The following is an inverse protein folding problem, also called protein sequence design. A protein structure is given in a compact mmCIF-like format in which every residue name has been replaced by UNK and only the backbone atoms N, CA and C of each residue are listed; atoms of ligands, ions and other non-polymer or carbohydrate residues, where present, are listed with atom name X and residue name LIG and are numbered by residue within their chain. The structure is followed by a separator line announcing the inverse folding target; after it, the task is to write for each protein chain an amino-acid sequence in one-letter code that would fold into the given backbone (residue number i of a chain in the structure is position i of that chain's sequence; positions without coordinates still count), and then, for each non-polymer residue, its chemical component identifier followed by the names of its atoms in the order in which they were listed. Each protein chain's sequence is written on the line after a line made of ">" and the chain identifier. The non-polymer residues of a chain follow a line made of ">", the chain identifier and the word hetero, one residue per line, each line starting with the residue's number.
data_IF_608265163521
#
_entry.id   IF_608265163521
#
_cell.length_a   1.000
_cell.length_b   1.000
_cell.length_c   1.000
_cell.angle_alpha   90.00
_cell.angle_beta   90.00
_cell.angle_gamma   90.00
#
_symmetry.space_group_name_H-M   'P 1'
#
loop_
_entity.id
_entity.type
_entity.pdbx_description
1 polymer ?
#
# COMPACT_ATOMS: atom_id res chain seq x y z
N UNK A 1 -12.05 38.92 21.02
CA UNK A 1 -13.83 38.59 21.11
C UNK A 1 -14.08 36.89 21.86
N UNK A 2 -13.99 36.50 22.93
CA UNK A 2 -14.53 35.11 22.62
C UNK A 2 -16.30 35.03 22.28
N UNK A 3 -16.35 34.43 21.65
CA UNK A 3 -17.78 33.73 21.76
C UNK A 3 -18.16 32.92 22.81
N UNK A 4 -19.00 33.65 22.79
CA UNK A 4 -20.04 32.85 24.18
C UNK A 4 -21.38 31.55 23.45
N UNK A 5 -20.74 30.72 23.88
CA UNK A 5 -21.36 29.27 23.26
C UNK A 5 -22.82 29.43 24.36
N UNK A 6 -24.04 29.07 23.62
CA UNK A 6 -25.44 28.92 23.97
C UNK A 6 -25.52 27.13 24.81
N UNK A 7 -25.78 27.51 25.80
CA UNK A 7 -26.34 26.24 26.32
C UNK A 7 -27.50 25.35 25.22
N UNK A 8 -28.13 26.13 24.27
CA UNK A 8 -28.84 25.24 23.35
C UNK A 8 -27.75 24.50 22.22
N UNK A 9 -26.36 25.21 22.08
CA UNK A 9 -25.24 25.19 21.17
C UNK A 9 -25.04 24.01 21.91
N UNK A 10 -24.16 24.02 22.99
CA UNK A 10 -23.73 22.81 23.89
C UNK A 10 -24.24 21.72 24.05
N UNK A 11 -25.95 21.50 24.05
CA UNK A 11 -26.42 20.66 24.01
C UNK A 11 -26.85 19.72 23.14
N UNK A 12 -26.44 20.75 21.64
CA UNK A 12 -26.87 20.24 20.19
C UNK A 12 -25.18 19.17 19.91
N UNK A 13 -24.27 19.83 20.49
CA UNK A 13 -23.19 19.25 20.37
C UNK A 13 -23.39 18.37 21.06
N UNK A 14 -23.43 17.91 22.50
CA UNK A 14 -23.09 16.94 23.18
C UNK A 14 -24.00 15.64 23.00
N UNK A 15 -25.17 16.52 22.44
CA UNK A 15 -25.99 15.63 21.86
C UNK A 15 -25.58 14.46 20.46
N UNK A 16 -24.81 15.26 19.88
CA UNK A 16 -24.16 15.03 18.57
C UNK A 16 -22.93 14.03 18.61
N UNK A 17 -22.30 14.43 19.76
CA UNK A 17 -21.20 13.41 20.20
C UNK A 17 -21.46 12.44 20.65
N UNK A 18 -22.69 12.30 21.62
CA UNK A 18 -23.36 11.26 22.22
C UNK A 18 -23.64 10.18 21.19
N UNK A 19 -24.32 10.58 20.48
CA UNK A 19 -24.66 9.86 19.01
C UNK A 19 -23.30 9.23 17.89
N UNK A 20 -22.25 9.70 17.96
CA UNK A 20 -21.29 9.39 17.47
C UNK A 20 -20.37 8.47 18.22
N UNK A 21 -20.14 8.33 19.56
CA UNK A 21 -19.84 7.49 20.27
C UNK A 21 -20.13 6.65 20.66
N UNK A 22 -21.80 6.24 20.57
CA UNK A 22 -22.87 5.28 20.49
C UNK A 22 -22.45 4.60 19.01
N UNK A 23 -22.03 4.54 18.18
CA UNK A 23 -22.06 4.13 16.83
C UNK A 23 -21.41 2.80 16.52
N UNK A 24 -19.57 3.05 17.17
CA UNK A 24 -19.54 1.73 16.95
C UNK A 24 -20.08 0.25 17.81
N UNK A 25 -20.70 0.26 18.38
CA UNK A 25 -20.90 -0.81 18.47
C UNK A 25 -22.61 -1.12 18.40
N UNK A 26 -23.17 -0.22 17.62
CA UNK A 26 -24.49 -0.54 17.09
C UNK A 26 -24.74 -1.67 15.69
N UNK A 27 -25.46 -2.73 15.67
CA UNK A 27 -25.15 -3.26 14.27
C UNK A 27 -25.26 -2.57 13.12
N UNK A 28 -26.53 -1.84 13.05
CA UNK A 28 -27.22 -0.49 12.21
C UNK A 28 -26.05 0.43 11.90
N UNK A 29 -25.24 1.06 12.96
CA UNK A 29 -24.14 1.88 12.72
C UNK A 29 -23.11 0.82 11.68
N UNK A 30 -22.24 0.06 12.25
CA UNK A 30 -21.57 -0.90 11.12
C UNK A 30 -22.67 -1.16 9.82
N UNK A 31 -23.57 -1.41 9.27
CA UNK A 31 -24.04 -1.13 7.91
C UNK A 31 -23.61 0.04 7.36
N UNK A 32 -23.95 1.13 8.04
CA UNK A 32 -23.94 2.51 7.57
C UNK A 32 -22.39 2.78 7.27
N UNK A 33 -21.65 2.83 7.98
CA UNK A 33 -20.15 3.00 8.08
C UNK A 33 -19.53 2.02 6.92
N UNK A 34 -19.97 0.80 7.15
CA UNK A 34 -19.36 -0.68 5.54
C UNK A 34 -20.46 0.31 4.39
N UNK A 35 -21.49 0.59 4.28
CA UNK A 35 -22.12 1.16 3.18
C UNK A 35 -21.24 2.46 2.80
N UNK A 36 -20.88 3.07 3.88
CA UNK A 36 -20.00 4.29 3.31
C UNK A 36 -18.53 4.32 2.91
N UNK A 37 -17.86 3.18 3.44
CA UNK A 37 -16.40 2.88 3.42
C UNK A 37 -16.60 2.38 1.85
N UNK A 38 -17.49 1.43 1.19
CA UNK A 38 -17.80 0.74 -0.24
C UNK A 38 -17.82 2.53 -1.09
N UNK A 39 -18.92 3.20 -0.49
CA UNK A 39 -19.26 4.44 -1.53
C UNK A 39 -17.80 5.26 -1.31
N UNK A 40 -17.19 5.42 -0.56
CA UNK A 40 -15.80 5.91 -0.62
C UNK A 40 -14.62 5.33 -1.93
N UNK A 41 -14.60 4.25 -1.71
CA UNK A 41 -13.70 3.26 -2.40
C UNK A 41 -14.10 3.56 -3.93
N UNK A 42 -15.42 3.53 -4.25
CA UNK A 42 -15.95 3.67 -5.52
C UNK A 42 -15.45 5.43 -5.99
N UNK A 43 -15.55 6.17 -5.06
CA UNK A 43 -15.57 7.58 -5.59
C UNK A 43 -13.66 7.84 -5.83
N UNK A 44 -13.01 7.25 -5.09
CA UNK A 44 -11.90 7.18 -5.05
C UNK A 44 -11.08 6.40 -6.36
N UNK A 45 -11.90 5.47 -6.39
CA UNK A 45 -11.42 4.92 -7.67
C UNK A 45 -11.77 5.58 -8.85
N UNK A 46 -13.12 6.41 -9.24
CA UNK A 46 -13.45 6.94 -10.23
C UNK A 46 -12.69 8.37 -9.87
N UNK A 47 -11.98 8.68 -8.85
CA UNK A 47 -10.83 9.80 -9.08
C UNK A 47 -9.76 9.61 -9.75
N UNK A 48 -9.35 8.60 -9.43
CA UNK A 48 -8.12 7.78 -9.62
C UNK A 48 -7.71 7.92 -11.33
N UNK A 49 -6.14 8.60 -12.00
CA UNK A 49 -5.76 8.20 -12.77
C UNK A 49 -4.87 7.71 -12.54
N UNK A 50 -4.56 6.67 -13.66
CA UNK A 50 -3.52 5.97 -13.92
C UNK A 50 -2.58 6.35 -14.58
N UNK A 51 -2.41 7.08 -15.01
CA UNK A 51 -1.31 8.53 -15.82
C UNK A 51 -1.21 9.51 -15.07
N UNK A 52 -1.60 10.25 -13.97
CA UNK A 52 -1.26 10.84 -12.77
C UNK A 52 -0.15 10.44 -12.10
N UNK A 53 1.28 11.26 -12.58
CA UNK A 53 2.20 11.29 -11.78
C UNK A 53 2.74 11.87 -10.55
N UNK A 54 3.08 11.37 -9.25
CA UNK A 54 3.15 12.29 -8.39
C UNK A 54 4.69 13.16 -8.47
N UNK A 55 5.12 14.29 -8.13
CA UNK A 55 6.58 14.56 -8.31
C UNK A 55 7.72 14.19 -7.94
N UNK A 56 8.36 14.03 -9.06
CA UNK A 56 9.93 13.29 -8.14
C UNK A 56 10.27 14.80 -7.43
N UNK A 57 11.04 14.06 -6.17
CA UNK A 57 11.24 15.12 -5.56
C UNK A 57 12.81 15.51 -5.58
N UNK A 58 13.18 16.93 -5.09
CA UNK A 58 14.72 16.48 -4.95
C UNK A 58 15.78 15.80 -3.73
N UNK A 59 16.74 15.55 -4.04
CA UNK A 59 17.79 14.72 -3.11
C UNK A 59 17.84 15.38 -1.63
N UNK A 60 17.52 16.72 -1.65
CA UNK A 60 17.51 17.84 -0.64
C UNK A 60 16.35 17.52 0.40
N UNK A 61 15.27 16.75 -0.52
CA UNK A 61 13.66 16.56 -0.24
C UNK A 61 13.77 15.19 0.93
N UNK A 62 14.80 14.95 0.62
CA UNK A 62 15.29 13.01 1.20
C UNK A 62 14.86 12.91 2.91
N UNK A 63 13.93 12.35 3.46
CA UNK A 63 14.10 12.40 4.72
C UNK A 63 15.10 11.39 5.58
N UNK A 64 15.65 11.75 6.66
CA UNK A 64 16.61 11.22 7.41
C UNK A 64 16.17 9.35 7.71
N UNK A 65 17.22 8.43 7.05
CA UNK A 65 16.63 7.44 7.73
C UNK A 65 16.02 7.04 9.12
N UNK A 66 17.05 7.55 10.02
CA UNK A 66 16.53 7.54 10.98
C UNK A 66 15.08 8.04 11.80
N UNK A 67 14.93 9.26 10.32
CA UNK A 67 13.86 9.79 11.20
C UNK A 67 12.32 9.24 10.13
N UNK A 68 12.66 8.09 9.43
CA UNK A 68 11.64 7.21 8.43
C UNK A 68 11.14 6.16 9.40
N UNK A 69 9.47 6.12 9.97
CA UNK A 69 9.68 5.12 10.92
C UNK A 69 9.04 3.89 9.65
N UNK A 70 9.60 2.95 10.81
CA UNK A 70 9.30 1.31 10.21
C UNK A 70 8.59 0.47 11.00
N UNK A 71 8.09 -0.16 10.25
CA UNK A 71 6.80 -1.14 11.36
C UNK A 71 7.07 -2.54 10.30
N UNK A 72 6.64 -3.40 11.39
CA UNK A 72 6.63 -4.92 10.82
C UNK A 72 5.38 -5.79 11.90
N UNK A 73 4.98 -6.59 11.65
CA UNK A 73 3.64 -7.14 12.38
C UNK A 73 4.31 -8.22 13.29
N UNK A 74 5.11 -8.62 13.16
CA UNK A 74 5.72 -9.84 13.66
C UNK A 74 6.60 -9.32 15.26
N UNK A 75 6.57 -10.07 16.05
CA UNK A 75 7.19 -9.87 17.41
C UNK A 75 8.67 -9.42 16.80
N UNK A 76 9.48 -9.87 16.00
CA UNK A 76 10.70 -9.61 15.77
C UNK A 76 10.81 -9.57 14.09
N UNK A 77 11.89 -8.51 13.74
CA UNK A 77 12.13 -8.13 12.54
C UNK A 77 12.28 -9.27 11.48
N UNK A 78 11.61 -9.18 10.38
CA UNK A 78 11.66 -10.53 9.43
C UNK A 78 12.70 -10.61 8.68
N UNK A 79 13.75 -11.68 8.72
CA UNK A 79 14.42 -12.02 7.81
C UNK A 79 14.19 -12.37 6.59
N UNK A 80 14.86 -12.60 5.48
CA UNK A 80 14.44 -13.49 4.51
C UNK A 80 15.40 -14.77 4.46
N UNK A 81 13.89 -15.66 4.42
CA UNK A 81 14.88 -17.05 3.92
C UNK A 81 16.35 -17.17 3.22
N UNK A 82 16.99 -18.23 3.56
CA UNK A 82 18.31 -18.44 2.85
C UNK A 82 18.26 -18.39 1.17
N UNK A 83 16.87 -19.11 0.83
CA UNK A 83 16.17 -19.16 -0.92
C UNK A 83 15.45 -18.51 -1.05
N UNK A 84 15.66 -17.01 -0.40
CA UNK A 84 14.47 -16.40 -0.83
C UNK A 84 13.89 -16.33 -2.42
N UNK A 85 13.00 -16.44 -3.26
CA UNK A 85 12.43 -15.88 -4.24
C UNK A 85 11.42 -15.20 -4.57
N UNK A 86 10.97 -14.62 -5.30
CA UNK A 86 9.41 -13.78 -5.60
C UNK A 86 9.07 -14.50 -6.31
N UNK A 87 7.75 -15.03 -6.00
CA UNK A 87 6.39 -16.19 -6.89
C UNK A 87 6.13 -14.97 -7.27
N UNK A 88 5.30 -15.71 -8.76
CA UNK A 88 4.28 -14.68 -9.73
C UNK A 88 3.98 -15.76 -9.97
N UNK A 89 2.38 -15.75 -9.84
CA UNK A 89 1.54 -16.61 -10.32
C UNK A 89 -0.02 -16.22 -10.31
N UNK A 90 -1.20 -17.04 -10.55
CA UNK A 90 -2.76 -16.35 -10.51
C UNK A 90 -2.65 -16.60 -11.70
N UNK A 91 -3.44 -15.97 -12.43
CA UNK A 91 -4.12 -16.01 -13.89
C UNK A 91 -2.94 -15.27 -14.84
N UNK A 92 -1.79 -16.12 -14.83
CA UNK A 92 -1.08 -15.64 -15.82
C UNK A 92 -0.50 -16.78 -16.43
N UNK A 93 -0.01 -16.56 -18.12
CA UNK A 93 0.34 -17.38 -18.65
C UNK A 93 1.25 -18.22 -19.23
N UNK A 94 2.45 -17.51 -17.71
CA UNK A 94 3.88 -18.45 -17.47
C UNK A 94 3.99 -17.77 -16.23
N UNK A 95 3.74 -18.69 -15.08
CA UNK A 95 3.82 -18.25 -13.50
C UNK A 95 5.68 -18.48 -13.38
N UNK A 96 5.97 -17.31 -12.67
CA UNK A 96 7.65 -17.46 -12.64
C UNK A 96 7.51 -17.39 -11.48
N UNK A 97 9.20 -17.88 -11.16
CA UNK A 97 9.99 -17.87 -9.51
C UNK A 97 10.95 -16.90 -10.36
N UNK A 98 11.52 -15.88 -9.15
CA UNK A 98 12.40 -14.79 -9.82
C UNK A 98 13.55 -15.00 -8.56
N UNK A 99 14.98 -15.00 -8.46
CA UNK A 99 16.00 -14.54 -8.08
C UNK A 99 16.11 -12.91 -7.43
N UNK A 100 16.58 -12.52 -6.48
CA UNK A 100 17.01 -11.04 -6.53
C UNK A 100 17.95 -10.66 -7.49
N UNK A 101 18.87 -11.22 -8.28
CA UNK A 101 19.59 -11.05 -9.14
C UNK A 101 18.78 -11.11 -10.76
N UNK A 102 18.14 -11.63 -10.63
CA UNK A 102 16.94 -11.77 -12.01
C UNK A 102 16.18 -10.43 -12.06
N UNK A 103 15.87 -10.13 -10.58
CA UNK A 103 14.96 -8.81 -10.67
C UNK A 103 16.12 -7.59 -11.40
N UNK A 104 17.16 -7.65 -10.57
CA UNK A 104 17.94 -6.44 -11.33
C UNK A 104 18.81 -6.67 -12.51
N UNK A 105 18.28 -8.06 -13.28
CA UNK A 105 19.03 -7.51 -14.75
C UNK A 105 17.33 -6.93 -15.45
N UNK A 106 16.57 -6.86 -15.09
CA UNK A 106 15.22 -6.19 -15.60
C UNK A 106 15.34 -4.69 -16.04
N UNK A 107 14.85 -3.99 -16.53
CA UNK A 107 14.93 -2.39 -16.26
C UNK A 107 14.40 -2.15 -15.29
N UNK A 108 14.78 -1.60 -14.64
CA UNK A 108 15.24 -0.76 -13.53
C UNK A 108 14.54 1.00 -13.27
N UNK A 109 14.00 1.34 -12.30
CA UNK A 109 13.65 2.29 -12.15
C UNK A 109 13.84 3.23 -10.99
N UNK A 110 13.79 4.65 -11.07
CA UNK A 110 14.30 5.74 -9.80
C UNK A 110 13.47 6.47 -9.34
N UNK A 111 13.06 6.79 -8.21
CA UNK A 111 11.92 7.38 -8.11
C UNK A 111 12.18 8.25 -6.45
N UNK A 112 12.36 9.21 -6.79
CA UNK A 112 11.86 9.62 -4.60
C UNK A 112 10.42 10.58 -5.05
N UNK A 113 10.05 9.85 -3.76
CA UNK A 113 8.69 10.32 -3.86
C UNK A 113 8.41 10.54 -2.23
N UNK A 114 7.22 11.09 -2.15
CA UNK A 114 6.74 11.04 -0.54
C UNK A 114 5.62 9.70 -0.26
N UNK A 115 6.17 9.09 0.63
CA UNK A 115 5.63 8.08 1.29
C UNK A 115 4.51 8.78 2.42
N UNK A 116 3.25 8.21 2.20
CA UNK A 116 2.03 8.53 2.97
C UNK A 116 1.59 7.37 3.96
N UNK A 117 1.77 7.88 5.48
CA UNK A 117 1.05 6.84 6.17
C UNK A 117 -0.35 6.99 6.57
N UNK A 118 -1.28 5.96 7.04
CA UNK A 118 -2.24 6.44 7.69
C UNK A 118 -2.67 6.82 8.82
N UNK A 119 -1.32 6.78 9.72
CA UNK A 119 -1.08 7.52 11.03
C UNK A 119 -0.93 9.16 10.50
N UNK A 120 -0.66 9.44 9.51
CA UNK A 120 -1.02 11.69 9.57
C UNK A 120 0.86 11.77 9.06
N UNK A 121 1.68 10.67 9.83
CA UNK A 121 3.30 11.05 8.78
C UNK A 121 3.56 10.85 7.68
N UNK A 122 4.68 11.55 7.15
CA UNK A 122 5.37 11.37 5.50
C UNK A 122 6.63 11.37 5.19
N UNK A 123 7.30 10.65 4.85
CA UNK A 123 8.54 10.75 4.69
C UNK A 123 8.88 10.35 3.28
N UNK A 124 9.97 10.86 2.98
CA UNK A 124 10.58 11.09 1.46
C UNK A 124 11.77 10.44 1.67
N UNK A 125 11.93 9.20 0.54
CA UNK A 125 12.84 8.61 0.05
C UNK A 125 13.22 7.97 -1.36
N UNK A 126 14.06 7.92 -1.62
CA UNK A 126 14.77 7.51 -3.51
C UNK A 126 14.35 6.03 -3.19
N UNK A 127 13.77 5.17 -4.22
CA UNK A 127 13.47 4.20 -4.33
C UNK A 127 13.99 3.60 -5.85
N UNK A 128 14.54 2.27 -5.69
CA UNK A 128 15.16 1.49 -7.13
C UNK A 128 14.81 0.22 -7.14
N UNK A 129 14.15 -0.31 -8.37
CA UNK A 129 13.30 -1.32 -8.43
C UNK A 129 13.07 -1.33 -9.57
N UNK A 130 12.17 -2.67 -10.06
CA UNK A 130 11.51 -2.81 -11.58
C UNK A 130 10.19 -2.35 -11.43
N UNK A 131 9.74 -2.18 -12.10
CA UNK A 131 8.27 -1.85 -12.15
C UNK A 131 6.74 -3.29 -12.19
N UNK A 132 6.32 -2.71 -11.76
CA UNK A 132 5.07 -4.43 -11.10
C UNK A 132 4.53 -4.12 -13.15
N UNK A 133 4.68 -3.67 -13.48
CA UNK A 133 4.22 -3.92 -14.95
C UNK A 133 5.04 -4.77 -15.55
N UNK A 134 6.76 -4.54 -15.70
CA UNK A 134 7.23 -5.42 -16.57
C UNK A 134 7.63 -6.49 -16.09
N UNK A 135 7.54 -6.97 -14.51
CA UNK A 135 6.99 -8.16 -14.16
C UNK A 135 5.67 -8.84 -14.93
N UNK A 136 4.65 -7.79 -15.11
CA UNK A 136 3.68 -8.44 -15.47
C UNK A 136 3.40 -9.00 -17.51
N UNK A 137 3.91 -7.91 -17.74
CA UNK A 137 4.43 -8.37 -19.48
C UNK A 137 5.06 -9.50 -19.64
N UNK A 138 6.27 -9.93 -18.81
CA UNK A 138 7.16 -10.61 -19.09
C UNK A 138 6.34 -12.19 -18.57
N UNK A 139 5.44 -12.51 -17.52
CA UNK A 139 4.60 -13.38 -16.98
C UNK A 139 3.10 -13.47 -17.77
N UNK A 140 2.94 -12.62 -18.99
CA UNK A 140 1.94 -12.32 -19.67
C UNK A 140 0.78 -12.60 -18.72
N UNK A 141 -0.46 -11.49 -18.02
CA UNK A 141 -1.51 -11.64 -17.47
C UNK A 141 -2.63 -11.56 -18.53
N UNK A 142 -3.78 -12.98 -17.85
CA UNK A 142 -4.50 -13.06 -18.78
C UNK A 142 -5.68 -11.77 -18.57
N UNK A 143 -6.46 -11.21 -19.75
CA UNK A 143 -7.65 -10.02 -19.68
C UNK A 143 -8.51 -10.45 -18.70
N UNK A 144 -8.74 -11.05 -17.97
CA UNK A 144 -9.52 -11.40 -16.71
C UNK A 144 -9.40 -11.01 -15.23
N UNK A 145 -8.08 -10.29 -15.56
CA UNK A 145 -7.24 -10.18 -14.13
C UNK A 145 -8.13 -8.19 -14.21
N UNK A 146 -8.33 -8.44 -12.87
CA UNK A 146 -8.79 -7.09 -12.37
C UNK A 146 -8.11 -6.44 -11.04
N UNK A 147 -7.28 -8.06 -10.29
CA UNK A 147 -6.39 -7.42 -8.69
C UNK A 147 -5.40 -8.03 -9.03
N UNK A 148 -4.28 -7.77 -7.77
CA UNK A 148 -3.05 -7.86 -8.03
C UNK A 148 -2.99 -8.06 -6.06
N UNK A 149 -2.99 -9.32 -5.86
CA UNK A 149 -2.46 -9.85 -4.12
C UNK A 149 -0.67 -9.91 -4.10
N UNK A 150 -0.57 -9.35 -3.15
CA UNK A 150 0.87 -8.90 -2.60
C UNK A 150 1.07 -9.47 -1.38
N UNK A 151 2.12 -10.79 -1.39
CA UNK A 151 2.43 -11.20 0.39
C UNK A 151 3.42 -11.27 0.34
N UNK A 152 3.66 -10.95 1.74
CA UNK A 152 4.72 -10.68 3.09
C UNK A 152 5.14 -12.19 2.99
N UNK A 153 6.33 -12.81 3.51
CA UNK A 153 7.23 -13.35 4.29
C UNK A 153 7.32 -13.16 5.73
N UNK A 154 6.49 -11.98 6.05
CA UNK A 154 6.10 -11.65 7.13
C UNK A 154 5.12 -12.23 7.24
N UNK A 155 4.48 -13.33 8.15
CA UNK A 155 3.54 -14.32 7.93
C UNK A 155 2.50 -13.58 8.50
N UNK A 156 1.10 -13.90 7.64
CA UNK A 156 -0.08 -13.19 7.31
C UNK A 156 -0.29 -11.88 6.86
N UNK A 157 0.98 -11.04 6.54
CA UNK A 157 0.69 -10.21 6.19
C UNK A 157 0.39 -10.42 4.44
N UNK A 158 -0.65 -9.26 4.08
CA UNK A 158 -0.90 -9.06 2.12
C UNK A 158 -1.44 -8.11 2.55
N UNK A 159 -2.06 -7.28 0.76
CA UNK A 159 -2.90 -6.90 0.21
C UNK A 159 -3.07 -6.49 -0.82
N UNK A 160 -4.26 -6.33 -1.26
CA UNK A 160 -4.89 -6.72 -2.60
C UNK A 160 -5.18 -5.55 -3.31
N UNK A 161 -4.70 -5.18 -4.19
CA UNK A 161 -5.07 -3.89 -5.43
C UNK A 161 -5.70 -3.87 -6.41
N UNK A 162 -6.21 -2.80 -6.98
CA UNK A 162 -6.95 -2.73 -8.54
C UNK A 162 -5.42 -3.04 -9.16
N UNK A 163 -6.06 -3.49 -10.18
CA UNK A 163 -4.66 -3.56 -11.56
C UNK A 163 -4.39 -2.22 -12.25
N UNK A 164 -4.82 -1.32 -12.10
CA UNK A 164 -4.94 0.01 -12.59
C UNK A 164 -3.91 0.47 -11.63
N UNK A 165 -3.64 0.59 -10.19
CA UNK A 165 -2.78 1.09 -9.23
C UNK A 165 -1.81 0.08 -9.14
N UNK A 166 -1.87 -0.83 -9.66
CA UNK A 166 -0.61 -1.88 -9.44
C UNK A 166 0.22 -2.07 -10.81
N UNK A 167 -0.53 -1.51 -12.00
CA UNK A 167 0.18 -1.18 -12.74
C UNK A 167 0.61 0.69 -13.18
N UNK A 168 -0.02 0.82 -12.42
CA UNK A 168 0.68 2.44 -12.57
C UNK A 168 2.51 2.37 -12.50
N UNK A 169 2.76 3.62 -13.23
CA UNK A 169 3.87 3.48 -13.32
C UNK A 169 5.32 4.12 -12.52
N UNK A 170 4.36 4.58 -11.32
CA UNK A 170 5.21 4.77 -10.06
C UNK A 170 5.14 3.68 -9.34
N UNK A 171 4.54 2.31 -9.43
CA UNK A 171 4.26 1.32 -8.57
C UNK A 171 5.38 -0.04 -8.61
N UNK A 172 6.72 -0.17 -8.09
CA UNK A 172 7.67 -0.93 -8.07
C UNK A 172 7.75 -2.10 -7.33
N UNK A 173 8.41 -2.49 -7.60
CA UNK A 173 9.06 -3.84 -6.86
C UNK A 173 10.78 -3.12 -5.85
N UNK A 174 10.42 -2.71 -4.99
CA UNK A 174 11.92 -1.97 -4.79
C UNK A 174 12.81 -3.04 -3.93
N UNK A 175 13.73 -2.66 -4.38
CA UNK A 175 14.79 -3.44 -3.94
C UNK A 175 16.06 -2.48 -3.59
N UNK A 176 15.81 -1.43 -3.66
CA UNK A 176 16.96 -0.39 -3.03
C UNK A 176 16.38 0.66 -2.80
N UNK A 177 17.09 1.71 -1.49
CA UNK A 177 16.38 2.70 -1.28
C UNK A 177 17.92 4.04 -0.94
N UNK A 178 17.51 5.08 -1.02
CA UNK A 178 17.97 6.30 -1.05
C UNK A 178 19.98 5.76 -1.13
N UNK A 179 19.94 5.03 -2.50
CA UNK A 179 21.21 4.79 -3.29
C UNK A 179 22.00 3.72 -2.51
N UNK A 180 21.47 3.04 -1.66
CA UNK A 180 22.07 1.49 -1.44
C UNK A 180 20.87 -0.09 -1.27
N UNK A 181 20.92 -0.77 -0.85
CA UNK A 181 19.96 -2.14 -0.90
C UNK A 181 19.45 -1.49 -0.06
N UNK A 182 17.94 -2.27 0.19
CA UNK A 182 17.15 -2.26 1.45
C UNK A 182 17.76 -2.51 2.11
N UNK A 183 17.21 -2.01 3.60
CA UNK A 183 17.56 -2.40 4.94
C UNK A 183 16.54 -3.07 5.62
N UNK A 184 16.51 -4.35 6.46
CA UNK A 184 16.05 -5.31 7.02
C UNK A 184 14.63 -4.93 7.55
N UNK A 185 14.61 -3.44 8.23
CA UNK A 185 13.26 -2.41 8.70
C UNK A 185 12.83 -2.04 7.95
N UNK A 186 13.34 -1.47 6.65
CA UNK A 186 12.70 -1.02 5.20
C UNK A 186 11.83 -1.84 4.58
N UNK A 187 12.27 -3.53 4.58
CA UNK A 187 11.78 -4.52 3.46
C UNK A 187 12.63 -5.04 2.95
N UNK A 188 13.87 -5.61 3.41
CA UNK A 188 15.02 -6.11 2.89
C UNK A 188 14.38 -7.57 2.36
N UNK A 189 14.27 -8.59 1.47
CA UNK A 189 15.16 -7.92 0.17
C UNK A 189 14.49 -7.10 -1.03
N UNK A 190 13.01 -7.47 -0.86
CA UNK A 190 12.46 -6.77 -2.20
C UNK A 190 10.86 -6.15 -1.01
N UNK A 191 10.25 -5.08 -1.40
CA UNK A 191 9.42 -4.56 -0.93
C UNK A 191 8.60 -4.04 -2.27
N UNK A 192 7.12 -3.55 -1.83
CA UNK A 192 6.47 -3.13 -3.19
C UNK A 192 6.52 -1.76 -2.59
N UNK A 193 6.58 -0.99 -3.30
CA UNK A 193 6.48 0.68 -3.43
C UNK A 193 5.84 1.09 -4.19
N UNK A 194 4.62 2.31 -4.10
CA UNK A 194 3.67 3.21 -5.16
C UNK A 194 3.59 4.68 -4.04
N UNK A 195 3.27 5.65 -4.84
CA UNK A 195 3.03 6.88 -4.69
C UNK A 195 1.25 7.05 -4.52
N UNK A 196 0.62 6.25 -5.20
CA UNK A 196 -0.66 6.21 -5.02
C UNK A 196 -1.66 5.26 -4.00
N UNK A 197 -0.86 4.44 -3.21
CA UNK A 197 -1.45 4.16 -1.81
C UNK A 197 -0.95 4.56 -0.79
N UNK A 198 -1.85 4.30 0.26
CA UNK A 198 -1.12 4.62 1.38
C UNK A 198 -0.16 3.64 2.19
N UNK A 199 0.95 3.50 3.13
CA UNK A 199 1.58 2.83 3.45
C UNK A 199 1.39 1.52 3.59
N UNK A 200 0.43 1.15 4.36
CA UNK A 200 -0.05 -0.35 4.85
C UNK A 200 -0.18 -0.91 3.70
N UNK A 201 -0.85 -0.36 2.08
CA UNK A 201 -0.58 -1.00 1.22
C UNK A 201 0.75 -1.40 0.51
N UNK A 202 1.56 -0.85 0.96
CA UNK A 202 2.96 -1.34 -0.12
C UNK A 202 3.84 -2.43 0.98
N UNK A 203 3.39 -3.73 0.35
CA UNK A 203 3.57 -4.66 1.42
C UNK A 203 5.30 -4.72 0.98
N UNK A 204 6.36 -5.16 2.57
CA UNK A 204 7.29 -5.06 2.89
C UNK A 204 7.33 -6.88 2.94
N UNK A 205 8.62 -7.25 2.66
CA UNK A 205 9.10 -8.19 3.11
C UNK A 205 8.58 -9.33 1.62
N UNK A 206 8.35 -9.16 1.10
CA UNK A 206 7.65 -9.59 -0.44
C UNK A 206 8.02 -10.97 -1.01
N UNK A 207 7.28 -11.77 -0.82
CA UNK A 207 7.39 -13.00 -1.32
C UNK A 207 6.92 -13.75 -2.71
N UNK A 208 5.48 -13.07 -2.85
CA UNK A 208 4.55 -13.47 -3.80
C UNK A 208 3.75 -12.33 -4.50
N UNK A 209 3.36 -12.19 -5.73
CA UNK A 209 2.50 -11.80 -6.35
C UNK A 209 1.28 -12.24 -7.41
N UNK A 210 0.63 -12.07 -7.09
CA UNK A 210 -0.91 -12.66 -7.31
C UNK A 210 -1.73 -12.01 -8.39
N UNK A 211 -1.94 -12.59 -9.68
CA UNK A 211 -3.16 -11.60 -10.63
C UNK A 211 -4.13 -12.62 -10.32
N UNK A 212 -5.38 -11.62 -10.17
CA UNK A 212 -6.74 -12.28 -9.52
C UNK A 212 -7.63 -11.96 -10.19
N UNK A 213 -8.71 -12.27 -10.80
CA UNK A 213 -10.24 -11.72 -11.10
C UNK A 213 -10.73 -11.03 -9.54
N UNK A 214 -10.46 -11.63 -8.74
CA UNK A 214 -11.37 -10.94 -7.94
C UNK A 214 -10.53 -10.31 -6.38
N UNK A 215 -10.53 -9.39 -5.58
CA UNK A 215 -10.47 -8.50 -4.17
C UNK A 215 -9.95 -9.88 -3.67
N UNK A 216 -8.81 -9.69 -2.81
CA UNK A 216 -8.72 -10.67 -1.29
C UNK A 216 -8.76 -10.35 -0.12
N UNK A 217 -8.72 -8.96 -0.35
CA UNK A 217 -8.77 -8.28 1.17
C UNK A 217 -7.16 -7.80 1.38
N UNK A 218 -6.96 -7.78 2.56
CA UNK A 218 -5.39 -7.30 3.49
C UNK A 218 -5.20 -7.92 4.62
N UNK A 219 -4.15 -7.55 5.00
CA UNK A 219 -4.38 -7.65 6.85
C UNK A 219 -4.97 -6.69 7.67
N UNK A 220 -4.48 -5.24 7.22
CA UNK A 220 -5.30 -4.49 7.48
C UNK A 220 -6.48 -3.94 6.73
N UNK A 221 -6.88 -4.09 5.94
CA UNK A 221 -8.20 -4.40 5.29
C UNK A 221 -9.48 -4.73 5.94
N UNK A 222 -8.85 -6.11 6.10
CA UNK A 222 -9.63 -7.31 6.96
C UNK A 222 -9.83 -6.91 8.74
N UNK A 223 -9.08 -6.06 8.58
CA UNK A 223 -9.31 -5.44 9.92
C UNK A 223 -9.92 -3.89 9.95
N UNK A 224 -10.91 -3.62 8.86
CA UNK A 224 -11.43 -2.53 8.85
C UNK A 224 -10.67 -1.07 8.47
N UNK A 225 -9.67 -1.59 7.34
CA UNK A 225 -9.10 -0.24 7.24
C UNK A 225 -9.43 -0.34 5.37
N UNK A 226 -9.24 1.19 4.95
CA UNK A 226 -10.26 1.44 3.89
C UNK A 226 -9.19 0.37 2.58
N UNK A 227 -10.16 0.20 1.88
CA UNK A 227 -9.20 -1.13 1.02
C UNK A 227 -8.57 -0.13 -0.36
N UNK A 228 -9.58 0.65 -0.78
CA UNK A 228 -8.65 1.53 -2.05
C UNK A 228 -7.51 2.15 -1.60
N UNK A 229 -7.48 2.85 -0.50
CA UNK A 229 -6.64 3.86 0.30
C UNK A 229 -5.79 4.70 -0.84
N UNK A 230 -6.21 5.08 -1.63
CA UNK A 230 -5.71 5.93 -2.52
C UNK A 230 -5.21 7.60 -2.05
N UNK A 231 -3.74 7.90 -2.58
CA UNK A 231 -3.20 9.23 -1.84
C UNK A 231 -3.16 10.44 -3.40
#
# INVERSE_FOLDING_TARGET
>A
MARIITRRKLLLGVGAATLLAGCEKSPAAKVFLSAMSKWNQKVEGALFSPSRLAPDLPASATTPEDAFPSYFISDNMPFPPDNWSLKVGGLVAKPGVFSLDDLKKMPSTDLRLRHHCVEGWSAVAGWHGVRVSEIANLVGIDPRVEYVEFKSFDSGYYSSWDLASAMHPQTILAYGMNGHPLYPDHGAPLRLYSSVKLGYKTVKYLSEVNVLPNATGGYWENQGYEWFAGV
#
